data_IF_530208264362
#
_entry.id   IF_530208264362
#
_cell.length_a   1.000
_cell.length_b   1.000
_cell.length_c   1.000
_cell.angle_alpha   90.00
_cell.angle_beta   90.00
_cell.angle_gamma   90.00
#
_symmetry.space_group_name_H-M   'P 1'
#
loop_
_entity.id
_entity.type
_entity.pdbx_description
1 polymer ?
#
# COMPACT_ATOMS: atom_id res chain seq x y z
N UNK A 1 20.32 10.06 -23.73
CA UNK A 1 19.07 11.31 -23.79
C UNK A 1 18.58 10.57 -22.63
N UNK A 2 18.19 11.65 -21.66
CA UNK A 2 17.30 12.02 -20.45
C UNK A 2 15.86 12.18 -21.00
N UNK A 3 14.68 10.74 -20.82
CA UNK A 3 13.63 11.07 -21.02
C UNK A 3 13.18 11.66 -19.34
N UNK A 4 12.01 12.43 -19.62
CA UNK A 4 11.85 13.51 -18.74
C UNK A 4 9.85 12.65 -19.25
N UNK A 5 9.41 12.01 -18.21
CA UNK A 5 8.11 11.15 -18.05
C UNK A 5 7.42 11.81 -17.50
N UNK A 6 6.71 12.93 -17.64
CA UNK A 6 6.05 13.58 -16.37
C UNK A 6 4.37 12.71 -16.47
N UNK A 7 4.77 12.10 -15.52
CA UNK A 7 3.65 11.31 -15.06
C UNK A 7 1.77 12.30 -14.63
N UNK A 8 2.40 13.47 -15.25
CA UNK A 8 1.12 14.25 -14.50
C UNK A 8 0.47 14.81 -15.95
N UNK A 9 -0.70 14.01 -15.89
CA UNK A 9 -1.97 14.36 -16.14
C UNK A 9 -2.70 14.23 -15.01
N UNK A 10 -3.01 15.50 -14.13
CA UNK A 10 -4.09 15.70 -12.77
C UNK A 10 -4.60 14.37 -12.47
N UNK A 11 -4.93 13.58 -11.72
CA UNK A 11 -6.26 12.92 -10.74
C UNK A 11 -6.26 13.93 -9.73
N UNK A 12 -7.55 14.96 -9.58
CA UNK A 12 -7.67 15.78 -8.31
C UNK A 12 -7.15 15.01 -7.03
N UNK A 13 -6.53 14.11 -6.90
CA UNK A 13 -6.25 13.49 -5.54
C UNK A 13 -4.78 12.77 -5.93
N UNK A 14 -4.11 12.26 -5.34
CA UNK A 14 -2.58 11.64 -5.17
C UNK A 14 -2.68 10.72 -3.90
N UNK A 15 -2.02 9.50 -3.72
CA UNK A 15 -2.06 8.29 -3.03
C UNK A 15 -3.12 8.38 -2.52
N UNK A 16 -2.89 7.95 -0.93
CA UNK A 16 -3.70 7.60 0.27
C UNK A 16 -4.93 9.09 0.07
N UNK A 17 -4.79 9.97 -0.32
CA UNK A 17 -5.76 10.90 -0.58
C UNK A 17 -6.86 11.23 -1.82
N UNK A 18 -6.69 10.14 -2.59
CA UNK A 18 -7.74 9.30 -3.39
C UNK A 18 -8.77 8.39 -2.97
N UNK A 19 -8.69 8.44 -1.31
CA UNK A 19 -9.96 7.40 -0.82
C UNK A 19 -11.02 8.10 -0.40
N UNK A 20 -11.93 7.37 -0.47
CA UNK A 20 -13.06 8.07 -0.25
C UNK A 20 -12.94 8.08 1.58
N UNK A 21 -13.59 9.51 2.15
CA UNK A 21 -13.45 9.24 3.42
C UNK A 21 -14.08 8.52 4.38
N UNK A 22 -13.55 8.01 5.68
CA UNK A 22 -14.09 6.95 6.35
C UNK A 22 -15.59 6.92 6.57
N UNK A 23 -16.17 8.32 6.81
CA UNK A 23 -17.20 8.57 7.29
C UNK A 23 -18.55 8.67 5.79
N UNK A 24 -17.73 8.93 4.60
CA UNK A 24 -18.58 9.07 3.87
C UNK A 24 -18.62 7.69 3.40
N UNK A 25 -17.76 6.58 3.28
CA UNK A 25 -17.79 4.97 2.69
C UNK A 25 -18.68 4.45 4.05
N UNK A 26 -18.42 4.73 5.40
CA UNK A 26 -19.51 4.22 6.18
C UNK A 26 -20.97 4.30 5.55
N UNK A 27 -21.22 5.62 5.51
CA UNK A 27 -22.87 6.12 4.94
C UNK A 27 -23.00 5.38 3.67
N UNK A 28 -22.16 4.82 2.70
CA UNK A 28 -22.23 3.80 1.07
C UNK A 28 -22.79 2.55 1.73
N UNK A 29 -22.09 2.17 2.72
CA UNK A 29 -21.93 1.26 3.45
C UNK A 29 -23.01 0.35 3.74
N UNK A 30 -24.22 1.55 4.28
CA UNK A 30 -24.90 1.35 5.61
C UNK A 30 -26.26 0.66 5.02
N UNK A 31 -26.72 -0.61 5.66
CA UNK A 31 -27.67 -1.18 4.48
C UNK A 31 -27.78 -2.23 3.74
N UNK A 32 -26.77 -2.31 3.58
CA UNK A 32 -25.95 -3.68 3.17
C UNK A 32 -26.14 -4.65 4.10
N UNK A 33 -26.83 -5.79 3.58
CA UNK A 33 -26.86 -7.08 4.29
C UNK A 33 -25.40 -7.75 4.99
N UNK A 34 -25.12 -7.72 5.91
CA UNK A 34 -23.77 -8.56 6.65
C UNK A 34 -24.53 -9.75 6.73
N UNK A 35 -23.27 -11.03 6.34
CA UNK A 35 -23.96 -11.96 6.40
C UNK A 35 -22.92 -12.68 7.47
N UNK A 36 -23.28 -12.97 8.95
CA UNK A 36 -22.36 -13.62 9.82
C UNK A 36 -21.99 -15.14 9.16
N UNK A 37 -20.84 -15.19 9.46
CA UNK A 37 -19.81 -16.74 9.15
C UNK A 37 -18.98 -16.34 10.27
N UNK A 38 -19.00 -17.86 10.95
CA UNK A 38 -18.34 -18.02 12.84
C UNK A 38 -16.81 -17.84 12.34
N UNK A 39 -16.23 -18.30 11.14
CA UNK A 39 -15.06 -18.31 10.69
C UNK A 39 -14.65 -16.83 10.07
N UNK A 40 -15.64 -16.19 10.33
CA UNK A 40 -15.11 -14.36 10.02
C UNK A 40 -14.22 -13.64 10.95
N UNK A 41 -13.27 -13.59 11.28
CA UNK A 41 -12.65 -13.36 12.90
C UNK A 41 -12.53 -11.66 12.80
N UNK A 42 -12.51 -11.43 11.69
CA UNK A 42 -12.32 -10.01 11.56
C UNK A 42 -12.63 -9.34 9.72
N UNK A 43 -13.83 -8.62 10.03
CA UNK A 43 -14.35 -8.52 8.28
C UNK A 43 -14.78 -7.12 8.72
N UNK A 44 -15.64 -6.48 7.58
CA UNK A 44 -16.36 -5.46 7.09
C UNK A 44 -16.92 -4.79 8.18
N UNK A 45 -17.07 -5.54 9.27
CA UNK A 45 -17.93 -4.70 10.75
C UNK A 45 -16.96 -3.97 11.62
N UNK A 46 -15.66 -4.44 11.56
CA UNK A 46 -14.62 -3.73 12.47
C UNK A 46 -13.70 -2.59 12.03
N UNK A 47 -13.96 -2.35 10.84
CA UNK A 47 -12.55 -1.16 10.17
C UNK A 47 -11.51 -1.27 10.94
N UNK A 48 -11.23 -2.76 10.98
CA UNK A 48 -9.72 -3.03 11.03
C UNK A 48 -9.05 -3.10 9.31
N UNK A 49 -7.69 -2.88 9.11
CA UNK A 49 -6.79 -2.89 8.59
C UNK A 49 -6.80 -3.94 7.12
N UNK A 50 -7.11 -5.28 7.53
CA UNK A 50 -7.74 -5.96 6.60
C UNK A 50 -8.62 -7.45 7.15
N UNK A 51 -9.09 -7.86 6.24
CA UNK A 51 -9.98 -9.22 6.59
C UNK A 51 -9.21 -10.08 7.27
N UNK A 52 -9.83 -11.20 8.36
CA UNK A 52 -9.25 -11.96 8.86
C UNK A 52 -10.71 -13.50 8.44
N UNK A 53 -9.98 -14.69 8.00
CA UNK A 53 -10.94 -15.43 7.61
C UNK A 53 -10.02 -17.23 8.47
N UNK A 54 -10.69 -17.30 9.74
CA UNK A 54 -10.17 -18.73 9.98
C UNK A 54 -10.40 -19.78 9.36
N UNK A 55 -9.22 -20.74 9.30
CA UNK A 55 -9.34 -21.88 8.00
C UNK A 55 -8.74 -22.87 8.84
N UNK A 56 -9.12 -23.26 9.65
CA UNK A 56 -8.55 -24.02 11.06
C UNK A 56 -7.99 -23.62 12.43
N UNK A 57 -7.81 -24.30 13.44
CA UNK A 57 -7.20 -23.81 14.66
C UNK A 57 -6.32 -23.29 14.78
N UNK A 58 -5.33 -23.57 14.39
CA UNK A 58 -4.00 -22.84 14.07
C UNK A 58 -3.81 -21.59 13.24
N UNK A 59 -4.78 -21.73 12.11
CA UNK A 59 -4.51 -21.36 10.58
C UNK A 59 -5.38 -20.21 10.43
N UNK A 60 -5.38 -18.62 9.97
CA UNK A 60 -6.19 -17.94 9.41
C UNK A 60 -5.67 -17.61 8.21
N UNK A 61 -6.70 -16.99 7.43
CA UNK A 61 -6.68 -16.24 5.83
C UNK A 61 -6.45 -15.03 6.01
N UNK A 62 -5.72 -13.74 6.07
CA UNK A 62 -5.49 -12.71 6.05
C UNK A 62 -5.34 -12.10 4.38
N UNK A 63 -6.50 -11.24 4.52
CA UNK A 63 -6.62 -10.62 3.62
C UNK A 63 -6.62 -8.99 3.29
N UNK A 64 -5.81 -8.34 2.30
CA UNK A 64 -6.31 -6.76 1.81
C UNK A 64 -6.09 -6.24 0.16
N UNK A 65 -6.36 -5.35 0.01
CA UNK A 65 -5.89 -4.86 -1.18
C UNK A 65 -5.99 -3.11 -1.08
N UNK A 66 -5.17 -2.76 -2.00
CA UNK A 66 -4.86 -1.54 -1.52
C UNK A 66 -4.16 -1.46 -3.30
N UNK A 67 -4.76 -0.02 -3.80
CA UNK A 67 -4.25 0.56 -5.19
C UNK A 67 -4.48 1.85 -5.23
N UNK A 68 -3.59 3.02 -5.45
CA UNK A 68 -3.54 4.31 -5.70
C UNK A 68 -3.15 4.99 -6.76
N UNK A 69 -3.56 6.66 -6.98
CA UNK A 69 -2.59 7.11 -8.35
C UNK A 69 -1.21 7.79 -8.04
N UNK A 70 -0.12 8.10 -8.32
CA UNK A 70 1.09 8.00 -8.12
C UNK A 70 1.19 9.50 -7.21
N UNK A 71 2.46 9.21 -6.96
CA UNK A 71 2.76 9.76 -5.41
C UNK A 71 3.83 10.24 -5.46
N UNK A 72 4.61 10.03 -6.49
CA UNK A 72 6.20 10.27 -7.15
C UNK A 72 6.27 10.14 -8.59
N UNK A 73 7.74 10.99 -9.09
CA UNK A 73 7.42 10.79 -10.70
C UNK A 73 8.31 9.52 -11.15
N UNK A 74 8.96 9.39 -10.28
CA UNK A 74 9.90 7.68 -10.61
C UNK A 74 8.74 6.77 -10.64
N UNK A 75 8.51 5.63 -11.83
CA UNK A 75 8.20 4.74 -12.40
C UNK A 75 7.96 3.54 -11.05
N UNK A 76 9.66 3.38 -11.06
CA UNK A 76 9.83 2.40 -10.24
C UNK A 76 9.11 2.47 -8.95
N UNK A 77 10.49 3.46 -8.40
CA UNK A 77 9.88 3.60 -6.86
C UNK A 77 8.23 4.16 -6.72
N UNK A 78 7.76 4.47 -7.68
CA UNK A 78 5.75 4.52 -7.34
C UNK A 78 5.46 3.28 -6.79
N UNK A 79 5.94 2.19 -7.75
CA UNK A 79 5.67 0.76 -7.82
C UNK A 79 6.82 0.03 -6.28
N UNK A 80 7.21 0.15 -5.86
CA UNK A 80 7.76 -0.25 -4.71
C UNK A 80 7.01 0.30 -3.49
N UNK A 81 6.73 1.74 -3.60
CA UNK A 81 5.73 2.03 -2.35
C UNK A 81 4.37 1.90 -2.27
N UNK A 82 3.38 1.22 -3.38
CA UNK A 82 2.19 0.67 -4.11
C UNK A 82 2.30 -0.84 -3.29
N UNK A 83 3.45 -1.36 -3.73
CA UNK A 83 3.81 -2.60 -3.05
C UNK A 83 3.63 -2.30 -1.32
N UNK A 84 4.72 -1.96 -0.90
CA UNK A 84 4.96 -1.75 -0.18
C UNK A 84 3.32 -0.89 1.11
N UNK A 85 2.75 -0.10 0.37
CA UNK A 85 1.61 -0.11 1.06
C UNK A 85 0.43 -1.01 1.20
N UNK A 86 0.20 -1.65 0.53
CA UNK A 86 -0.64 -2.68 0.57
C UNK A 86 -0.36 -4.25 0.86
N UNK A 87 1.14 -4.33 1.26
CA UNK A 87 1.95 -5.41 2.23
C UNK A 87 1.11 -5.11 3.70
N UNK A 88 1.55 -3.54 3.92
CA UNK A 88 1.10 -3.24 5.37
C UNK A 88 0.17 -3.49 6.29
N UNK A 89 -0.89 -3.52 5.60
CA UNK A 89 -2.37 -3.92 6.39
C UNK A 89 -1.79 -5.67 6.99
N UNK A 90 -1.44 -6.34 6.04
CA UNK A 90 -1.11 -7.55 6.50
C UNK A 90 -0.22 -7.87 7.82
N UNK A 91 1.03 -6.83 7.76
CA UNK A 91 2.09 -6.58 8.87
C UNK A 91 0.97 -6.07 9.94
N UNK A 92 0.22 -5.52 9.48
CA UNK A 92 -0.88 -4.80 10.88
C UNK A 92 -1.52 -5.90 11.32
N UNK A 93 -1.95 -6.50 10.70
CA UNK A 93 -2.82 -7.69 11.86
C UNK A 93 -1.74 -8.63 11.95
N UNK A 94 -0.91 -8.37 11.99
CA UNK A 94 0.19 -9.33 12.94
C UNK A 94 0.83 -10.61 11.94
N UNK A 95 0.24 -10.79 10.38
CA UNK A 95 -0.24 -11.44 9.50
C UNK A 95 1.82 -11.78 8.34
N UNK A 96 1.67 -12.73 8.17
CA UNK A 96 2.94 -13.22 7.54
C UNK A 96 2.76 -12.82 5.84
N UNK A 97 2.68 -11.75 4.65
CA UNK A 97 2.62 -11.75 3.60
C UNK A 97 3.13 -13.30 2.77
N UNK A 98 1.85 -13.88 1.57
CA UNK A 98 2.42 -14.52 0.89
C UNK A 98 2.31 -14.88 -0.47
N UNK A 99 0.76 -14.60 -1.11
CA UNK A 99 0.29 -13.95 -2.31
C UNK A 99 0.38 -12.74 -2.59
N UNK A 100 0.63 -12.25 -3.55
CA UNK A 100 0.19 -11.17 -4.26
C UNK A 100 -0.51 -10.91 -5.70
N UNK A 101 -1.22 -10.47 -5.89
CA UNK A 101 -2.16 -9.91 -7.24
C UNK A 101 -2.09 -8.47 -7.77
N UNK A 102 -1.36 -8.39 -8.80
CA UNK A 102 -1.43 -7.05 -9.44
C UNK A 102 -2.53 -6.43 -9.36
N UNK A 103 -2.83 -4.76 -9.44
CA UNK A 103 -3.87 -4.75 -9.79
C UNK A 103 -3.22 -3.10 -10.44
N UNK A 104 -3.70 -3.33 -12.01
CA UNK A 104 -3.01 -2.20 -12.56
C UNK A 104 -3.66 -1.76 -13.53
N UNK A 105 -4.27 -0.04 -13.26
CA UNK A 105 -4.79 0.91 -14.40
C UNK A 105 -3.59 1.08 -15.23
N UNK A 106 -4.09 1.34 -16.44
CA UNK A 106 -2.59 2.29 -17.78
C UNK A 106 -3.14 3.02 -18.49
N UNK A 107 -2.75 4.63 -18.23
CA UNK A 107 -3.69 5.11 -19.76
C UNK A 107 -2.79 4.68 -20.89
N UNK A 108 -4.00 4.90 -21.68
CA UNK A 108 -3.64 4.51 -23.45
C UNK A 108 -2.01 5.10 -24.00
N UNK A 109 -2.28 6.14 -23.64
CA UNK A 109 -0.48 6.57 -23.92
C UNK A 109 0.67 6.92 -23.18
N UNK A 110 0.17 5.83 -22.23
CA UNK A 110 1.85 5.55 -21.20
C UNK A 110 2.54 4.64 -21.94
N UNK A 111 4.20 4.82 -22.04
CA UNK A 111 5.19 4.58 -23.05
C UNK A 111 5.04 2.85 -22.18
N UNK A 112 5.04 1.77 -22.02
CA UNK A 112 5.23 0.58 -22.26
C UNK A 112 6.79 0.24 -21.11
N UNK A 113 7.43 0.96 -21.14
CA UNK A 113 8.57 0.65 -20.37
C UNK A 113 8.51 1.61 -19.32
N UNK A 114 7.49 2.65 -18.80
CA UNK A 114 7.24 3.09 -17.46
C UNK A 114 6.34 2.35 -17.16
N UNK A 115 5.47 1.90 -17.56
CA UNK A 115 4.28 0.65 -17.21
C UNK A 115 5.44 -0.39 -16.48
N UNK A 116 6.07 -0.80 -17.18
CA UNK A 116 7.05 -2.03 -17.14
C UNK A 116 8.32 -1.72 -15.57
N UNK A 117 8.69 -0.51 -15.29
CA UNK A 117 9.22 0.39 -14.32
C UNK A 117 8.20 -0.15 -13.18
N UNK A 118 7.07 0.32 -12.91
CA UNK A 118 5.95 0.03 -11.90
C UNK A 118 5.72 -1.09 -11.94
N UNK A 119 5.56 -2.10 -12.80
CA UNK A 119 5.69 -3.16 -12.30
C UNK A 119 6.78 -4.06 -11.97
N UNK A 120 8.23 -3.78 -12.25
CA UNK A 120 9.17 -3.85 -11.77
C UNK A 120 9.48 -3.56 -10.06
N UNK A 121 9.08 -2.64 -10.01
CA UNK A 121 8.96 -2.20 -8.78
C UNK A 121 8.18 -2.14 -7.60
N UNK A 122 7.08 -2.99 -8.33
CA UNK A 122 6.26 -4.00 -7.19
C UNK A 122 6.52 -5.12 -6.81
N UNK A 123 7.27 -5.68 -8.50
CA UNK A 123 7.59 -7.19 -8.03
C UNK A 123 9.14 -6.62 -6.97
N UNK A 124 10.13 -6.21 -6.95
CA UNK A 124 11.24 -6.27 -6.25
C UNK A 124 10.94 -6.33 -5.07
N UNK A 125 10.27 -5.20 -4.69
CA UNK A 125 9.35 -4.90 -2.86
C UNK A 125 8.42 -6.18 -2.64
N UNK A 126 7.70 -7.38 -3.25
CA UNK A 126 6.68 -8.23 -2.90
C UNK A 126 8.23 -9.19 -2.37
N UNK A 127 8.99 -9.27 -3.58
CA UNK A 127 9.84 -10.76 -3.26
C UNK A 127 11.04 -10.41 -2.07
N UNK A 128 11.38 -8.44 -1.83
CA UNK A 128 11.94 -8.46 -0.42
C UNK A 128 11.17 -8.57 0.94
N UNK A 129 9.65 -8.98 0.87
CA UNK A 129 8.80 -9.10 1.59
C UNK A 129 9.07 -10.85 1.42
N UNK A 130 9.49 -11.77 1.13
CA UNK A 130 8.88 -13.02 0.82
C UNK A 130 7.91 -13.55 0.54
N UNK A 131 7.16 -12.81 -0.45
CA UNK A 131 5.99 -13.50 -0.78
C UNK A 131 6.21 -13.24 -2.41
N UNK A 132 4.86 -14.06 -3.22
CA UNK A 132 5.79 -14.30 -4.53
C UNK A 132 3.67 -13.39 -5.24
N UNK A 133 4.54 -13.04 -6.02
CA UNK A 133 3.25 -12.66 -7.21
C UNK A 133 2.89 -13.36 -8.14
N UNK A 134 1.60 -13.27 -8.07
CA UNK A 134 1.02 -15.11 -8.34
C UNK A 134 -0.11 -14.40 -9.71
N UNK A 135 -0.22 -13.21 -10.38
CA UNK A 135 -0.68 -12.92 -11.35
C UNK A 135 -1.29 -11.58 -11.00
N UNK A 136 -2.36 -11.10 -11.92
CA UNK A 136 -3.34 -10.07 -11.92
C UNK A 136 -4.06 -9.54 -12.47
N UNK A 137 -4.67 -8.36 -12.78
CA UNK A 137 -5.56 -7.68 -13.97
C UNK A 137 -4.46 -6.35 -14.41
N UNK A 138 -5.62 -6.06 -15.04
CA UNK A 138 -4.94 -4.52 -15.93
C UNK A 138 -5.93 -4.34 -16.72
N UNK A 139 -5.99 -2.95 -16.97
CA UNK A 139 -7.24 -2.43 -17.33
C UNK A 139 -6.98 -0.98 -18.31
N UNK A 140 -7.65 -0.25 -18.94
CA UNK A 140 -7.11 0.81 -19.38
C UNK A 140 -7.91 1.86 -18.25
N UNK A 141 -7.42 2.95 -18.37
CA UNK A 141 -7.92 4.01 -18.01
C UNK A 141 -7.24 5.87 -18.20
N UNK A 142 -8.30 6.48 -17.58
CA UNK A 142 -7.68 8.29 -17.51
C UNK A 142 -6.18 8.16 -16.95
N UNK A 143 -5.97 7.15 -15.80
CA UNK A 143 -4.53 8.13 -15.14
C UNK A 143 -4.52 6.38 -14.42
N UNK A 144 -2.91 6.50 -14.58
CA UNK A 144 -2.20 5.41 -13.66
C UNK A 144 -2.72 5.05 -12.72
N UNK A 145 -3.06 4.08 -12.07
CA UNK A 145 -3.30 3.56 -10.48
C UNK A 145 -2.61 2.07 -10.27
N UNK A 146 -1.75 1.86 -9.62
CA UNK A 146 -1.44 0.63 -9.14
C UNK A 146 -1.13 0.36 -7.40
N UNK A 147 -1.55 -1.29 -7.32
CA UNK A 147 -1.18 -1.63 -5.95
C UNK A 147 -1.43 -3.18 -5.99
N UNK A 148 -2.21 -3.89 -5.49
CA UNK A 148 -1.77 -5.40 -4.99
C UNK A 148 -2.72 -5.72 -4.43
N UNK A 149 -3.57 -6.90 -4.15
CA UNK A 149 -4.16 -7.73 -4.14
C UNK A 149 -3.16 -8.73 -3.32
N UNK A 150 -3.33 -8.84 -1.66
CA UNK A 150 -2.39 -9.32 -0.84
C UNK A 150 -2.83 -10.67 -0.19
N UNK A 151 -2.59 -11.71 0.32
CA UNK A 151 -2.96 -12.50 0.86
C UNK A 151 -1.91 -12.77 1.64
N UNK A 152 -1.83 -13.08 3.21
CA UNK A 152 -1.05 -13.97 4.04
C UNK A 152 -1.69 -14.59 5.23
N UNK A 153 -0.84 -15.04 6.14
CA UNK A 153 -1.10 -15.94 6.98
C UNK A 153 -1.25 -15.74 8.33
N UNK A 154 -1.64 -15.71 9.20
CA UNK A 154 -1.58 -15.57 10.86
C UNK A 154 -2.31 -16.85 11.53
N UNK A 155 -1.64 -16.97 12.85
CA UNK A 155 -2.13 -18.07 14.09
C UNK A 155 -3.11 -17.30 14.43
N UNK A 156 -4.26 -17.66 14.72
CA UNK A 156 -5.76 -17.33 14.93
C UNK A 156 -5.32 -16.11 16.50
N UNK A 157 -4.71 -16.75 17.59
CA UNK A 157 -4.42 -16.47 18.18
C UNK A 157 -3.33 -14.92 18.54
N UNK A 158 -2.81 -14.60 17.66
CA UNK A 158 -1.48 -13.97 17.50
C UNK A 158 -1.81 -12.84 16.47
N UNK A 159 -3.01 -12.42 15.72
CA UNK A 159 -3.30 -11.62 15.42
C UNK A 159 -2.83 -10.77 16.32
N UNK A 160 -3.39 -9.24 15.61
CA UNK A 160 -3.23 -7.90 16.00
C UNK A 160 -4.59 -7.31 15.03
N UNK A 161 -5.52 -7.19 16.17
CA UNK A 161 -6.68 -6.11 16.40
C UNK A 161 -6.74 -5.14 16.41
N UNK A 162 -7.38 -3.79 16.23
CA UNK A 162 -7.49 -2.70 16.69
C UNK A 162 -8.28 -2.42 17.78
N UNK A 163 -9.17 -3.08 18.28
CA UNK A 163 -9.65 -2.98 19.19
C UNK A 163 -9.59 -3.77 20.65
N UNK A 164 -8.15 -4.01 20.46
CA UNK A 164 -7.42 -4.88 21.39
C UNK A 164 -6.95 -3.85 22.35
N UNK A 165 -6.69 -2.53 22.54
CA UNK A 165 -5.74 -1.65 23.28
C UNK A 165 -6.96 -1.30 25.12
N UNK A 166 -5.69 -1.19 25.45
CA UNK A 166 -6.48 -0.92 26.96
C UNK A 166 -5.83 0.32 27.56
N UNK A 167 -6.69 0.50 28.93
CA UNK A 167 -6.15 2.03 29.42
C UNK A 167 -5.03 1.64 30.20
N UNK A 168 -4.04 2.44 30.31
CA UNK A 168 -2.31 2.42 30.23
C UNK A 168 -1.58 2.18 29.35
N UNK A 169 -2.16 1.34 28.00
CA UNK A 169 -0.92 0.43 26.86
C UNK A 169 -0.46 1.98 26.26
N UNK A 170 1.11 2.06 25.44
CA UNK A 170 1.68 3.35 25.15
C UNK A 170 1.73 3.39 23.58
N UNK A 171 1.56 4.17 22.85
CA UNK A 171 1.46 4.44 21.88
C UNK A 171 2.83 4.52 20.82
N UNK A 172 3.10 3.43 19.79
CA UNK A 172 3.95 3.33 18.93
C UNK A 172 4.11 3.42 17.86
N UNK A 173 5.14 4.65 17.41
CA UNK A 173 5.00 4.43 16.31
C UNK A 173 6.56 4.38 15.25
N UNK A 174 6.62 3.82 14.12
CA UNK A 174 7.50 3.06 13.72
C UNK A 174 8.38 3.90 12.69
N UNK A 175 7.39 4.89 12.11
CA UNK A 175 7.57 5.71 10.86
C UNK A 175 7.26 6.75 11.19
N UNK A 176 8.44 8.25 10.62
CA UNK A 176 7.22 9.31 10.66
C UNK A 176 6.57 10.04 10.40
N UNK A 177 5.61 11.08 10.51
CA UNK A 177 4.57 11.49 10.15
C UNK A 177 5.00 12.76 8.89
N UNK A 178 4.05 13.08 8.22
CA UNK A 178 3.81 14.16 6.80
C UNK A 178 4.58 13.82 5.66
N UNK A 179 4.48 12.62 5.35
CA UNK A 179 4.63 12.42 4.41
C UNK A 179 3.91 13.08 3.14
N UNK A 180 2.44 13.01 3.30
CA UNK A 180 1.79 13.50 2.60
C UNK A 180 1.77 15.59 2.58
N UNK A 181 2.34 16.24 3.40
CA UNK A 181 2.66 17.34 3.07
C UNK A 181 4.11 17.62 2.50
N UNK A 182 4.96 16.64 2.39
CA UNK A 182 5.98 16.70 1.29
C UNK A 182 5.57 16.05 0.25
N UNK A 183 4.70 15.50 -0.02
CA UNK A 183 3.96 15.20 -1.45
C UNK A 183 4.03 16.43 -2.28
N UNK A 184 2.65 17.45 -1.38
CA UNK A 184 1.89 18.51 -1.87
C UNK A 184 2.91 19.61 -1.93
N UNK A 185 3.91 19.52 -0.70
CA UNK A 185 5.00 20.80 -1.06
C UNK A 185 5.67 19.89 -2.30
N UNK A 186 6.44 19.31 -2.66
CA UNK A 186 6.92 18.68 -3.97
C UNK A 186 5.77 19.32 -5.59
N UNK A 187 5.05 19.19 -5.38
CA UNK A 187 4.07 18.92 -6.46
C UNK A 187 3.80 20.75 -6.67
N UNK A 188 3.92 21.63 -6.18
CA UNK A 188 3.75 23.05 -5.37
C UNK A 188 5.56 23.89 -5.60
N UNK A 189 6.07 22.82 -6.13
CA UNK A 189 7.81 23.61 -6.05
C UNK A 189 7.95 23.97 -4.63
N UNK A 190 7.69 23.67 -3.50
CA UNK A 190 8.20 24.25 -2.25
C UNK A 190 9.15 23.53 -1.44
N UNK A 191 9.50 22.11 -1.91
CA UNK A 191 10.75 22.05 -1.16
C UNK A 191 12.18 22.53 -1.60
N UNK A 192 12.46 23.58 -0.79
CA UNK A 192 13.82 23.86 -0.32
C UNK A 192 14.88 22.48 0.16
N UNK A 193 15.98 21.99 -0.53
CA UNK A 193 16.77 21.30 -0.30
C UNK A 193 16.61 20.71 1.34
N UNK A 194 16.40 19.65 2.01
CA UNK A 194 16.81 18.89 3.07
C UNK A 194 15.30 18.78 3.94
N UNK A 195 15.74 17.62 5.14
CA UNK A 195 16.51 16.66 4.61
C UNK A 195 16.68 15.48 4.36
N UNK A 196 17.87 14.39 3.90
CA UNK A 196 18.04 13.03 4.34
C UNK A 196 17.28 11.93 4.24
N UNK A 197 16.14 11.88 4.65
CA UNK A 197 15.30 10.69 4.40
C UNK A 197 14.89 9.86 3.34
N UNK A 198 14.48 10.18 2.34
CA UNK A 198 13.87 10.16 1.38
C UNK A 198 14.97 9.98 0.20
N UNK A 199 16.42 10.34 0.18
CA UNK A 199 16.86 10.37 -1.00
C UNK A 199 18.59 9.63 -0.29
N UNK A 200 18.78 8.29 -0.88
CA UNK A 200 19.41 8.13 -0.79
C UNK A 200 21.10 8.75 -1.05
N UNK A 201 21.92 9.18 0.17
CA UNK A 201 23.46 9.00 -0.28
C UNK A 201 24.26 7.83 -0.04
N UNK A 202 24.87 7.83 -1.43
CA UNK A 202 25.71 6.46 -1.05
C UNK A 202 26.61 6.85 0.17
N UNK A 203 26.72 5.71 0.47
CA UNK A 203 28.11 5.82 1.81
C UNK A 203 29.33 5.76 1.16
N UNK A 204 29.74 6.61 0.87
CA UNK A 204 31.59 7.26 0.30
C UNK A 204 32.38 6.15 1.49
N UNK A 205 33.46 6.08 1.07
CA UNK A 205 34.49 4.86 1.70
C UNK A 205 35.05 5.41 2.47
N UNK A 206 34.97 6.67 2.91
CA UNK A 206 35.78 7.19 3.34
C UNK A 206 35.61 7.76 4.66
N UNK A 207 34.96 6.47 5.21
CA UNK A 207 34.57 7.00 6.82
C UNK A 207 35.07 5.60 7.66
N UNK A 208 36.13 5.01 7.14
CA UNK A 208 36.44 3.54 7.88
C UNK A 208 38.31 3.74 7.96
N UNK A 209 38.81 4.87 8.35
CA UNK A 209 40.20 5.26 8.74
C UNK A 209 40.13 6.15 10.13
#
# INVERSE_FOLDING_TARGET
MAYNAEIEKLPDCSGCGAKVGPGALAQLLAGLPVREDANLLVGFNTSDDASVYKLGEDLALVQTLDFFPPIVDDPYMFGQIAAANALSDIYAMGGEPKLCMNILCVPRDMPQAATREVLRGGYDKVYEAGALLTGGHSILDSGLKYGLSVTGFVHPNRMLANSGAQPGDVLLLTKPLGIGILGIAQKVDLVGLAPACCTRRKVSKDMLN
#
